data_IF_749353520888
#
_entry.id   IF_749353520888
#
_cell.length_a   1.000
_cell.length_b   1.000
_cell.length_c   1.000
_cell.angle_alpha   90.00
_cell.angle_beta   90.00
_cell.angle_gamma   90.00
#
_symmetry.space_group_name_H-M   'P 1'
#
loop_
_entity.id
_entity.type
_entity.pdbx_description
1 polymer ?
#
# COMPACT_ATOMS: atom_id res chain seq x y z
N UNK A 1 -10.06 21.49 116.80
CA UNK A 1 -10.84 22.50 115.61
C UNK A 1 -10.35 21.62 114.15
N UNK A 2 -11.62 21.54 113.36
CA UNK A 2 -11.66 20.77 112.20
C UNK A 2 -11.27 21.84 110.99
N UNK A 3 -11.17 21.54 109.98
CA UNK A 3 -11.22 20.65 109.06
C UNK A 3 -10.28 20.49 107.72
N UNK A 4 -10.68 19.75 106.30
CA UNK A 4 -9.61 18.07 106.36
C UNK A 4 -9.28 18.67 105.02
N UNK A 5 -9.50 17.55 103.83
CA UNK A 5 -8.66 16.91 102.69
C UNK A 5 -9.01 17.59 101.36
N UNK A 6 -8.11 18.10 100.21
CA UNK A 6 -8.62 18.79 99.11
C UNK A 6 -8.00 17.54 98.09
N UNK A 7 -9.21 16.80 97.49
CA UNK A 7 -9.00 16.21 96.14
C UNK A 7 -8.46 16.98 95.37
N UNK A 8 -7.67 16.59 94.38
CA UNK A 8 -7.37 16.85 93.14
C UNK A 8 -8.56 16.30 92.29
N UNK A 9 -9.61 17.42 91.88
CA UNK A 9 -10.34 17.00 90.56
C UNK A 9 -9.50 16.76 89.51
N UNK A 10 -9.41 15.39 88.83
CA UNK A 10 -9.15 15.87 87.26
C UNK A 10 -10.25 16.05 86.27
N UNK A 11 -9.83 17.41 85.51
CA UNK A 11 -10.65 17.82 84.60
C UNK A 11 -10.05 17.78 82.78
N UNK A 12 -10.42 17.08 82.53
CA UNK A 12 -10.40 16.86 80.57
C UNK A 12 -10.29 17.89 79.93
N UNK A 13 -8.81 17.40 79.42
CA UNK A 13 -8.88 18.21 78.00
C UNK A 13 -9.46 18.09 76.95
N UNK A 14 -10.60 18.90 76.71
CA UNK A 14 -11.41 19.64 75.63
C UNK A 14 -10.63 20.19 74.50
N UNK A 15 -9.58 21.22 74.31
CA UNK A 15 -8.99 21.30 73.71
C UNK A 15 -7.97 20.91 72.34
N UNK A 16 -7.28 20.19 73.16
CA UNK A 16 -6.30 19.50 72.40
C UNK A 16 -6.98 18.19 71.49
N UNK A 17 -8.24 17.94 71.65
CA UNK A 17 -8.34 17.01 70.94
C UNK A 17 -8.87 17.45 68.96
N UNK A 18 -9.62 18.64 69.47
CA UNK A 18 -10.21 19.61 68.06
C UNK A 18 -9.01 19.73 67.19
N UNK A 19 -7.85 20.49 67.59
CA UNK A 19 -6.74 20.30 66.99
C UNK A 19 -6.07 19.52 66.81
N UNK A 20 -5.94 18.04 67.51
CA UNK A 20 -5.52 16.93 66.96
C UNK A 20 -5.92 16.46 65.74
N UNK A 21 -7.32 16.56 66.00
CA UNK A 21 -8.50 15.98 65.01
C UNK A 21 -8.15 16.66 63.55
N UNK A 22 -7.81 18.08 63.82
CA UNK A 22 -7.95 18.98 62.51
C UNK A 22 -6.49 18.60 62.12
N UNK A 23 -5.56 18.33 62.65
CA UNK A 23 -3.98 17.88 62.20
C UNK A 23 -4.30 16.29 60.95
N UNK A 24 -4.49 15.39 61.99
CA UNK A 24 -5.37 14.18 61.48
C UNK A 24 -5.88 14.70 60.16
N UNK A 25 -6.87 15.28 60.03
CA UNK A 25 -7.53 15.20 58.65
C UNK A 25 -6.91 16.13 58.04
N UNK A 26 -6.21 17.17 58.09
CA UNK A 26 -5.30 18.10 56.92
C UNK A 26 -4.26 17.18 56.82
N UNK A 27 -3.43 16.07 57.14
CA UNK A 27 -2.16 15.08 56.65
C UNK A 27 -3.05 14.34 56.03
N UNK A 28 -4.12 13.46 56.74
CA UNK A 28 -5.48 12.59 56.11
C UNK A 28 -5.37 13.09 54.38
N UNK A 29 -6.38 14.71 54.34
CA UNK A 29 -6.20 15.15 52.71
C UNK A 29 -5.26 15.01 52.24
N UNK A 30 -4.23 16.03 52.46
CA UNK A 30 -3.39 15.97 52.01
C UNK A 30 -2.13 14.50 51.73
N UNK A 31 -2.44 13.80 52.51
CA UNK A 31 -1.82 12.12 51.69
C UNK A 31 -2.66 11.68 51.12
N UNK A 32 -3.83 12.06 50.42
CA UNK A 32 -4.69 11.43 49.69
C UNK A 32 -4.84 11.93 48.38
N UNK A 33 -4.54 13.35 48.92
CA UNK A 33 -4.18 14.54 47.60
C UNK A 33 -2.86 14.45 46.59
N UNK A 34 -1.53 14.23 47.37
CA UNK A 34 -0.29 13.45 46.96
C UNK A 34 -0.07 12.31 46.84
N UNK A 35 -0.87 11.57 47.05
CA UNK A 35 -0.91 9.60 46.62
C UNK A 35 -2.00 9.95 44.85
N UNK A 36 -2.87 10.91 44.97
CA UNK A 36 -3.72 10.60 43.72
C UNK A 36 -3.37 11.55 42.53
N UNK A 37 -2.06 12.69 42.41
CA UNK A 37 -1.17 12.99 41.74
C UNK A 37 -0.06 12.12 41.23
N UNK A 38 0.31 11.28 42.21
CA UNK A 38 1.39 10.57 41.66
C UNK A 38 0.69 9.43 40.60
N UNK A 39 0.02 9.21 40.86
CA UNK A 39 -1.21 8.03 39.84
C UNK A 39 -1.21 8.41 38.67
N UNK A 40 -1.95 9.41 38.75
CA UNK A 40 -2.41 10.56 37.52
C UNK A 40 -0.99 10.69 36.36
N UNK A 41 -0.20 11.37 37.10
CA UNK A 41 1.31 11.25 36.60
C UNK A 41 1.93 10.24 35.77
N UNK A 42 2.17 8.88 36.47
CA UNK A 42 2.20 7.78 36.22
C UNK A 42 1.79 7.40 35.19
N UNK A 43 0.58 7.45 34.93
CA UNK A 43 -0.57 6.93 33.82
C UNK A 43 -0.34 7.80 32.71
N UNK A 44 -0.22 9.35 32.58
CA UNK A 44 0.51 9.95 31.69
C UNK A 44 1.69 9.98 31.31
N UNK A 45 2.53 9.37 32.03
CA UNK A 45 3.94 8.81 31.55
C UNK A 45 3.62 7.53 30.81
N UNK A 46 2.82 6.74 31.10
CA UNK A 46 2.94 5.31 30.94
C UNK A 46 2.16 5.51 29.30
N UNK A 47 1.28 6.84 29.25
CA UNK A 47 0.63 6.87 27.63
C UNK A 47 1.11 7.47 26.69
N UNK A 48 2.39 8.34 27.35
CA UNK A 48 3.20 9.47 26.57
C UNK A 48 4.23 8.48 26.28
N UNK A 49 4.69 7.50 26.91
CA UNK A 49 5.63 6.32 26.29
C UNK A 49 5.16 5.63 25.40
N UNK A 50 3.89 4.78 25.13
CA UNK A 50 3.35 4.29 24.72
C UNK A 50 3.13 4.99 23.72
N UNK A 51 2.24 6.40 23.37
CA UNK A 51 2.34 7.49 21.79
C UNK A 51 3.45 7.41 21.36
N UNK A 52 4.99 7.39 22.12
CA UNK A 52 5.98 7.65 21.50
C UNK A 52 6.57 6.29 20.48
N UNK A 53 6.61 5.28 21.54
CA UNK A 53 6.32 4.08 20.87
C UNK A 53 6.12 3.71 19.33
N UNK A 54 4.33 3.68 19.68
CA UNK A 54 4.23 3.41 18.64
C UNK A 54 4.04 4.65 17.42
N UNK A 55 4.25 5.45 17.72
CA UNK A 55 4.49 6.75 16.41
C UNK A 55 6.16 6.44 15.97
N UNK A 56 7.66 5.99 16.64
CA UNK A 56 8.12 5.52 16.03
C UNK A 56 8.41 4.44 15.43
N UNK A 57 7.47 3.23 15.76
CA UNK A 57 7.42 2.11 15.02
C UNK A 57 6.55 2.63 13.60
N UNK A 58 5.64 3.13 14.09
CA UNK A 58 4.60 3.41 12.51
C UNK A 58 5.56 4.48 11.18
N UNK A 59 6.66 5.42 11.88
CA UNK A 59 7.77 6.09 11.07
C UNK A 59 8.53 5.36 10.01
N UNK A 60 9.09 4.21 11.16
CA UNK A 60 9.87 3.36 10.50
C UNK A 60 9.55 2.07 9.27
N UNK A 61 8.01 2.24 9.72
CA UNK A 61 7.30 1.30 8.66
C UNK A 61 7.19 1.62 7.55
N UNK A 62 6.73 3.16 7.15
CA UNK A 62 6.53 4.31 6.32
C UNK A 62 7.89 4.37 6.20
N UNK A 63 8.96 4.47 6.39
CA UNK A 63 10.43 4.67 5.84
C UNK A 63 11.04 3.58 5.20
N UNK A 64 10.57 2.48 5.91
CA UNK A 64 11.11 0.82 5.01
C UNK A 64 9.92 0.86 3.86
N UNK A 65 8.96 1.37 3.67
CA UNK A 65 8.08 0.98 2.57
C UNK A 65 9.04 2.00 1.57
N UNK A 66 8.87 2.99 1.95
CA UNK A 66 9.37 4.29 0.76
C UNK A 66 10.87 4.14 0.34
N UNK A 67 11.40 3.26 0.99
CA UNK A 67 13.09 3.05 0.89
C UNK A 67 13.22 1.28 0.37
N UNK A 68 11.95 0.90 0.36
CA UNK A 68 11.94 -0.56 -0.58
C UNK A 68 12.66 -1.28 -1.49
N UNK A 69 12.72 -0.14 -3.15
CA UNK A 69 13.31 -0.59 -4.22
C UNK A 69 14.28 -0.07 -3.87
N UNK A 70 14.78 0.75 -3.42
CA UNK A 70 16.17 1.36 -2.94
C UNK A 70 17.13 0.25 -2.35
N UNK A 71 16.45 -0.89 -1.57
CA UNK A 71 17.32 -1.48 -0.86
C UNK A 71 17.04 -3.11 -1.21
N UNK A 72 15.96 -3.35 -2.27
CA UNK A 72 15.56 -4.51 -2.50
C UNK A 72 15.36 -4.32 -4.51
N UNK A 73 16.74 -4.95 -4.99
CA UNK A 73 16.89 -4.27 -6.68
C UNK A 73 16.13 -5.74 -7.25
N UNK A 74 15.41 -4.71 -8.76
CA UNK A 74 14.19 -5.33 -8.87
C UNK A 74 12.82 -5.24 -8.34
N UNK A 75 12.66 -4.64 -7.12
CA UNK A 75 11.52 -4.27 -6.42
C UNK A 75 11.15 -2.97 -6.82
N UNK A 76 9.87 -2.54 -6.46
CA UNK A 76 9.17 -1.32 -6.37
C UNK A 76 8.78 -1.07 -5.12
N UNK A 77 8.76 0.31 -4.74
CA UNK A 77 8.54 0.93 -2.97
C UNK A 77 6.87 -0.03 -2.98
N UNK A 78 6.81 0.44 -1.58
CA UNK A 78 5.43 0.21 -0.65
C UNK A 78 5.34 -0.73 0.24
N UNK A 79 6.42 -1.60 -0.43
CA UNK A 79 5.85 -3.02 0.60
C UNK A 79 6.34 -3.20 1.90
N UNK A 80 5.66 -3.87 2.80
CA UNK A 80 6.28 -3.58 4.59
C UNK A 80 6.60 -5.32 5.01
N UNK A 81 7.66 -5.36 6.10
CA UNK A 81 8.31 -6.31 6.58
C UNK A 81 7.06 -7.51 6.54
N UNK A 82 7.22 -8.53 6.51
CA UNK A 82 6.75 -9.23 7.23
C UNK A 82 6.74 -9.65 9.26
N UNK A 83 5.67 -9.65 9.60
CA UNK A 83 5.97 -9.38 11.12
C UNK A 83 7.05 -10.66 11.90
N UNK A 84 7.60 -10.04 12.78
CA UNK A 84 8.60 -11.10 13.53
C UNK A 84 7.58 -12.34 14.40
N UNK A 85 7.97 -13.50 14.05
CA UNK A 85 7.27 -14.92 14.51
C UNK A 85 8.26 -15.98 15.14
N UNK A 86 6.99 -16.71 15.69
CA UNK A 86 7.97 -18.05 16.51
C UNK A 86 8.66 -18.49 15.53
N UNK A 87 10.36 -18.66 15.71
CA UNK A 87 10.99 -19.40 15.50
C UNK A 87 10.91 -20.77 15.77
N UNK A 88 10.40 -21.64 14.29
CA UNK A 88 10.54 -23.20 14.43
C UNK A 88 11.21 -23.34 12.19
N UNK A 89 12.07 -23.81 12.55
CA UNK A 89 12.99 -24.20 11.41
C UNK A 89 12.99 -23.27 9.47
N UNK A 90 12.29 -22.19 10.12
CA UNK A 90 12.75 -21.31 8.95
C UNK A 90 12.85 -19.97 9.12
N UNK A 91 13.54 -19.98 10.89
CA UNK A 91 14.94 -18.88 10.82
C UNK A 91 15.24 -17.10 10.95
N UNK A 92 13.25 -17.26 11.46
CA UNK A 92 13.58 -15.43 12.33
C UNK A 92 13.90 -15.70 13.79
N UNK A 93 15.32 -15.44 14.12
CA UNK A 93 15.44 -14.60 15.64
C UNK A 93 14.65 -13.55 16.35
N UNK A 94 14.23 -14.02 17.65
CA UNK A 94 13.80 -12.25 18.10
C UNK A 94 14.28 -10.96 17.37
N UNK A 95 12.77 -9.93 17.20
CA UNK A 95 13.31 -8.74 16.31
C UNK A 95 13.34 -8.90 15.28
N UNK A 96 13.60 -10.09 14.17
CA UNK A 96 13.51 -10.00 12.77
C UNK A 96 12.64 -10.31 12.01
N UNK A 97 12.49 -9.83 11.13
CA UNK A 97 10.83 -10.33 9.92
C UNK A 97 11.64 -11.34 9.52
N UNK A 98 10.08 -12.19 9.55
CA UNK A 98 9.73 -13.41 9.41
C UNK A 98 10.45 -13.89 7.58
N UNK A 99 11.28 -14.62 6.92
CA UNK A 99 11.76 -14.74 5.76
C UNK A 99 10.67 -15.08 4.67
N UNK A 100 9.26 -15.94 5.55
CA UNK A 100 8.23 -15.73 4.97
C UNK A 100 7.23 -15.49 6.28
N UNK A 101 6.43 -15.42 5.77
CA UNK A 101 4.63 -15.30 6.63
C UNK A 101 3.90 -16.16 5.86
N UNK A 102 2.96 -15.50 5.30
CA UNK A 102 1.59 -16.09 4.87
C UNK A 102 2.04 -16.20 3.22
N UNK A 103 0.71 -16.80 2.88
CA UNK A 103 0.58 -16.91 1.25
C UNK A 103 0.09 -15.61 0.46
N UNK A 104 0.21 -15.17 -0.41
CA UNK A 104 0.09 -13.98 -1.49
C UNK A 104 -1.51 -13.42 -1.12
N UNK A 105 -1.17 -12.41 -0.46
CA UNK A 105 -2.90 -11.84 -0.39
C UNK A 105 -3.53 -11.98 1.07
N UNK A 106 -2.76 -12.68 2.12
CA UNK A 106 -3.05 -12.94 3.08
C UNK A 106 -2.57 -12.36 3.91
N UNK A 107 -3.08 -11.61 5.39
CA UNK A 107 -2.43 -10.77 6.03
C UNK A 107 -1.94 -11.59 7.31
N UNK A 108 -0.74 -10.82 7.98
CA UNK A 108 0.04 -11.55 8.83
C UNK A 108 -0.23 -11.43 9.99
N UNK A 109 -0.10 -11.56 11.71
CA UNK A 109 -0.28 -10.53 13.11
C UNK A 109 1.18 -11.63 13.47
N UNK A 110 1.83 -10.93 14.26
CA UNK A 110 2.93 -10.99 15.16
C UNK A 110 3.79 -9.96 15.86
N UNK A 111 4.80 -10.43 16.20
CA UNK A 111 5.49 -8.87 17.57
C UNK A 111 5.98 -8.07 15.92
N UNK A 112 6.38 -6.61 16.47
CA UNK A 112 7.15 -5.72 15.21
C UNK A 112 8.60 -6.18 15.74
N UNK A 113 8.85 -6.20 13.72
CA UNK A 113 10.50 -6.73 13.53
C UNK A 113 11.41 -5.55 13.68
N UNK A 114 11.59 -5.27 15.38
CA UNK A 114 12.37 -4.04 15.40
C UNK A 114 13.81 -4.39 14.72
N UNK A 115 14.69 -5.64 14.78
CA UNK A 115 15.46 -5.45 14.28
C UNK A 115 15.63 -5.13 12.93
N UNK A 116 15.15 -5.73 11.66
CA UNK A 116 14.33 -5.30 10.56
C UNK A 116 14.57 -4.11 10.09
N UNK A 117 13.34 -3.08 11.52
CA UNK A 117 13.55 -1.35 11.03
C UNK A 117 14.50 -1.21 11.51
N UNK A 118 15.79 -1.45 11.81
CA UNK A 118 17.05 -0.77 12.49
C UNK A 118 16.23 -0.34 13.77
N UNK A 119 15.34 -0.18 14.39
CA UNK A 119 15.37 0.32 16.08
C UNK A 119 15.82 -0.82 16.80
N UNK A 120 15.79 0.07 18.43
CA UNK A 120 15.43 -0.58 19.40
C UNK A 120 14.45 -1.75 19.82
N UNK A 121 14.37 -2.47 20.69
CA UNK A 121 12.62 -2.86 21.47
C UNK A 121 12.06 -2.03 21.70
N UNK A 122 11.47 -1.63 20.94
CA UNK A 122 10.56 -0.53 21.61
C UNK A 122 9.16 -1.33 22.62
N UNK A 123 8.61 -0.55 23.45
CA UNK A 123 7.95 -0.74 24.48
C UNK A 123 7.00 0.02 24.76
N UNK A 124 5.69 -0.58 25.14
CA UNK A 124 4.72 0.44 25.48
C UNK A 124 5.04 0.65 27.02
N UNK A 125 3.80 1.36 27.34
CA UNK A 125 3.91 1.95 29.09
C UNK A 125 4.19 1.21 29.88
N UNK A 126 3.22 -0.32 29.97
CA UNK A 126 4.01 -1.34 30.76
C UNK A 126 4.78 -1.97 30.21
N UNK A 127 5.71 -1.70 29.26
CA UNK A 127 6.65 -2.81 29.25
C UNK A 127 6.81 -3.92 28.42
N UNK A 128 5.80 -3.62 27.68
CA UNK A 128 4.80 -4.79 26.50
C UNK A 128 6.26 -3.98 25.33
N UNK A 129 7.08 -5.37 24.63
CA UNK A 129 6.86 -5.10 23.25
C UNK A 129 5.60 -4.70 22.33
N UNK A 130 5.71 -3.91 21.54
CA UNK A 130 4.87 -3.37 20.16
C UNK A 130 4.34 -4.95 19.70
N UNK A 131 3.03 -5.18 19.03
CA UNK A 131 2.47 -5.97 18.02
C UNK A 131 2.22 -5.39 16.41
N UNK A 132 2.59 -6.57 15.58
CA UNK A 132 1.88 -5.75 14.50
C UNK A 132 1.37 -6.78 13.57
N UNK A 133 0.22 -5.99 12.93
CA UNK A 133 -0.54 -6.69 11.64
C UNK A 133 -0.03 -6.49 10.41
N UNK A 134 0.50 -6.84 9.56
CA UNK A 134 0.24 -6.83 7.92
C UNK A 134 -0.51 -7.03 7.27
N UNK A 135 -0.93 -5.79 5.91
CA UNK A 135 -1.84 -6.71 5.11
C UNK A 135 -1.22 -7.48 4.22
N UNK A 136 -2.03 -8.28 3.76
CA UNK A 136 -1.50 -9.75 2.55
C UNK A 136 -1.14 -8.74 1.72
N UNK A 137 -1.73 -7.83 0.83
CA UNK A 137 -1.84 -7.36 -0.39
C UNK A 137 0.09 -6.14 -0.18
N UNK A 138 0.19 -6.08 0.98
CA UNK A 138 1.72 -4.68 1.79
C UNK A 138 2.50 -5.51 1.99
N UNK A 139 2.46 -6.91 2.66
CA UNK A 139 3.38 -7.40 2.86
C UNK A 139 4.64 -8.01 1.84
N UNK A 140 6.18 -8.11 2.14
CA UNK A 140 7.36 -8.17 1.14
C UNK A 140 7.28 -9.19 1.10
N UNK A 141 7.05 -10.65 1.60
CA UNK A 141 6.83 -12.11 1.16
C UNK A 141 5.65 -12.92 1.40
N UNK A 142 4.69 -13.67 0.63
CA UNK A 142 4.85 -13.24 -0.40
C UNK A 142 3.75 -12.93 -0.93
N UNK A 143 4.56 -11.76 -1.79
CA UNK A 143 4.24 -10.62 -2.54
C UNK A 143 2.77 -10.35 -2.66
N UNK A 144 2.04 -9.49 -3.23
CA UNK A 144 0.85 -9.30 -4.13
C UNK A 144 1.59 -9.35 -6.10
N UNK A 145 0.34 -8.95 -6.47
CA UNK A 145 0.56 -9.08 -7.90
C UNK A 145 0.79 -7.83 -8.49
N UNK A 146 0.28 -6.65 -7.70
CA UNK A 146 0.36 -5.60 -8.63
C UNK A 146 0.39 -4.39 -7.14
N UNK A 147 1.70 -4.03 -6.82
CA UNK A 147 2.03 -2.95 -6.02
C UNK A 147 2.41 -1.50 -6.45
N UNK A 148 1.27 -0.86 -6.22
CA UNK A 148 1.08 0.71 -6.63
C UNK A 148 -0.37 1.36 -6.04
N UNK A 149 -0.38 3.00 -6.31
CA UNK A 149 -1.17 3.75 -5.40
C UNK A 149 -2.35 2.86 -4.90
N UNK A 150 -3.01 2.19 -5.86
CA UNK A 150 -4.33 1.62 -5.80
C UNK A 150 -4.29 0.28 -5.12
N UNK A 151 -3.16 -0.36 -4.64
CA UNK A 151 -3.36 -1.81 -4.06
C UNK A 151 -3.56 -0.99 -2.44
N UNK A 152 -4.82 -1.46 -2.36
CA UNK A 152 -5.56 -1.36 -1.10
C UNK A 152 -5.18 -1.95 0.02
N UNK A 153 -5.65 -1.65 1.38
CA UNK A 153 -5.18 -2.42 2.45
C UNK A 153 -6.40 -3.77 2.49
N UNK A 154 -6.22 -4.06 3.88
CA UNK A 154 -7.33 -6.00 3.96
C UNK A 154 -7.49 -5.51 5.43
N UNK A 155 -6.95 -4.47 6.26
CA UNK A 155 -7.17 -4.58 7.47
C UNK A 155 -7.99 -2.80 8.00
N UNK A 156 -9.39 -3.82 8.34
CA UNK A 156 -10.63 -2.79 8.94
C UNK A 156 -10.26 -1.67 10.32
N UNK A 157 -10.40 -0.54 10.35
CA UNK A 157 -10.24 -0.11 12.28
C UNK A 157 -11.06 0.31 12.32
N UNK A 158 -11.95 -0.04 13.41
CA UNK A 158 -12.89 0.62 14.29
C UNK A 158 -12.75 1.30 15.11
N UNK A 159 -13.59 2.52 15.39
CA UNK A 159 -13.65 3.27 16.76
C UNK A 159 -14.07 2.75 17.57
N UNK A 160 -13.67 3.35 19.10
CA UNK A 160 -14.05 2.53 20.14
C UNK A 160 -15.71 2.66 20.69
N UNK A 161 -16.43 2.79 19.30
CA UNK A 161 -18.30 2.40 19.87
C UNK A 161 -18.46 0.46 19.08
N UNK A 162 -17.55 0.37 18.14
CA UNK A 162 -17.39 -0.52 17.49
C UNK A 162 -17.92 -1.35 16.30
N UNK A 163 -18.57 0.25 15.76
CA UNK A 163 -19.32 0.66 14.83
C UNK A 163 -18.69 1.26 13.67
N UNK A 164 -18.13 2.39 13.97
CA UNK A 164 -17.31 3.28 13.09
C UNK A 164 -16.57 2.92 12.35
N UNK A 165 -16.64 3.02 11.23
CA UNK A 165 -15.57 2.51 10.70
C UNK A 165 -14.38 3.48 10.34
N UNK A 166 -13.09 3.40 10.66
CA UNK A 166 -11.98 4.66 10.56
C UNK A 166 -11.15 4.50 8.98
N UNK A 167 -11.21 3.34 8.70
CA UNK A 167 -10.60 3.36 7.67
C UNK A 167 -11.78 2.70 6.68
N UNK A 168 -12.11 3.74 5.66
CA UNK A 168 -13.00 3.14 4.70
C UNK A 168 -12.49 2.51 3.74
N UNK A 169 -13.95 1.78 2.66
CA UNK A 169 -13.52 0.72 1.73
C UNK A 169 -12.68 0.84 1.04
N UNK A 170 -12.06 2.02 0.15
CA UNK A 170 -10.58 2.04 -0.65
C UNK A 170 -9.64 2.43 0.05
N UNK A 171 -9.47 2.57 1.64
CA UNK A 171 -8.37 3.45 1.97
C UNK A 171 -8.29 2.42 3.57
N UNK A 172 -8.59 1.45 2.99
CA UNK A 172 -8.08 0.35 4.76
C UNK A 172 -6.56 0.40 4.96
N UNK A 173 -6.32 0.09 6.20
CA UNK A 173 -5.31 0.13 6.84
C UNK A 173 -4.17 -0.65 6.38
N UNK A 174 -3.31 -0.89 5.53
CA UNK A 174 -2.29 -1.52 5.19
C UNK A 174 -1.11 -2.31 6.67
N UNK A 175 -0.81 -1.59 7.32
CA UNK A 175 -0.76 -2.28 8.88
C UNK A 175 -1.31 -1.37 10.02
N UNK A 176 -1.45 -2.14 11.08
CA UNK A 176 -1.97 -1.87 12.41
C UNK A 176 -0.47 -2.25 13.64
N UNK A 177 -0.38 -1.06 14.28
CA UNK A 177 1.17 -1.37 15.51
C UNK A 177 0.41 -1.62 16.66
N UNK A 178 0.15 -2.74 17.39
CA UNK A 178 -0.63 -2.41 18.79
C UNK A 178 0.35 -2.39 19.99
N UNK A 179 0.27 -1.67 20.63
CA UNK A 179 0.39 -1.49 22.48
C UNK A 179 -0.16 -2.80 23.11
N UNK A 180 0.13 -3.60 23.87
CA UNK A 180 -0.88 -4.67 24.37
C UNK A 180 -1.32 -3.70 25.62
N UNK A 181 -0.46 -2.94 26.26
CA UNK A 181 -0.86 -2.40 27.66
C UNK A 181 -0.76 -3.73 28.55
N UNK A 182 -1.26 -3.02 29.92
CA UNK A 182 -1.69 -4.01 31.34
C UNK A 182 -2.47 -5.44 31.13
N UNK A 183 -1.75 -6.82 31.16
CA UNK A 183 -2.13 -8.02 31.21
C UNK A 183 -3.66 -8.17 31.53
N UNK A 184 -4.62 -8.30 30.67
CA UNK A 184 -6.27 -8.83 30.75
C UNK A 184 -6.63 -10.38 32.12
N UNK A 185 -7.50 -10.79 32.16
CA UNK A 185 -7.70 -11.67 32.84
C UNK A 185 -8.36 -12.64 31.35
N UNK A 186 -7.05 -14.00 31.47
CA UNK A 186 -6.99 -14.92 30.38
C UNK A 186 -5.72 -14.99 30.09
N UNK A 187 -5.38 -13.24 30.13
CA UNK A 187 -3.69 -13.39 28.97
C UNK A 187 -2.73 -14.26 29.66
N UNK A 188 -2.02 -14.93 29.35
CA UNK A 188 -0.85 -15.71 29.80
C UNK A 188 0.47 -15.42 28.75
N UNK A 189 1.14 -14.42 29.48
CA UNK A 189 2.33 -13.83 28.95
C UNK A 189 3.24 -14.57 29.41
N UNK A 190 3.26 -15.64 29.60
CA UNK A 190 4.33 -16.71 30.13
C UNK A 190 6.00 -16.88 28.98
N UNK A 191 6.99 -16.57 29.83
CA UNK A 191 8.48 -16.52 29.02
C UNK A 191 8.72 -17.84 28.30
N UNK A 192 9.25 -17.52 27.33
CA UNK A 192 9.59 -18.41 26.23
C UNK A 192 11.28 -17.82 25.98
N UNK A 193 12.00 -18.81 26.16
CA UNK A 193 13.38 -18.83 25.45
C UNK A 193 13.85 -18.25 24.32
N UNK A 194 12.69 -18.26 23.49
CA UNK A 194 12.85 -18.01 22.03
C UNK A 194 12.69 -16.10 22.07
N UNK A 195 12.26 -15.63 23.02
CA UNK A 195 11.89 -14.11 23.31
C UNK A 195 13.02 -13.60 24.20
N UNK A 196 14.21 -13.44 24.32
CA UNK A 196 14.78 -13.33 25.61
C UNK A 196 14.59 -11.71 25.99
N UNK A 197 14.34 -10.70 25.23
CA UNK A 197 14.47 -9.62 25.00
C UNK A 197 13.50 -9.25 25.42
N UNK A 198 11.95 -9.43 24.52
CA UNK A 198 10.87 -8.54 25.30
C UNK A 198 10.05 -9.66 26.10
N UNK A 199 10.32 -10.80 25.94
CA UNK A 199 10.08 -11.76 26.86
C UNK A 199 8.49 -12.51 26.33
N UNK A 200 7.63 -13.21 27.52
CA UNK A 200 6.56 -13.75 26.71
C UNK A 200 6.94 -14.78 26.09
N UNK A 201 5.82 -14.69 25.26
CA UNK A 201 5.70 -15.39 23.92
C UNK A 201 5.39 -15.15 22.80
N UNK A 202 4.84 -15.83 21.33
CA UNK A 202 3.78 -15.22 20.23
C UNK A 202 2.86 -15.53 19.96
N UNK A 203 2.01 -15.89 20.89
CA UNK A 203 0.80 -16.18 20.74
C UNK A 203 -0.08 -14.51 21.13
N UNK A 204 -0.61 -14.50 20.14
CA UNK A 204 -1.42 -12.83 19.63
C UNK A 204 -2.50 -12.63 21.05
N UNK A 205 -3.29 -13.71 21.12
CA UNK A 205 -4.59 -13.52 22.33
C UNK A 205 -4.17 -13.81 23.69
N UNK A 206 -2.13 -13.72 23.95
CA UNK A 206 -2.12 -14.17 25.05
C UNK A 206 -1.89 -12.53 25.30
N UNK A 207 -1.80 -11.37 24.66
CA UNK A 207 -1.76 -10.26 24.52
C UNK A 207 -2.50 -8.87 24.25
N UNK A 208 -3.25 -9.16 22.86
CA UNK A 208 -4.36 -8.62 22.52
C UNK A 208 -5.48 -8.65 22.51
N UNK A 209 -6.56 -7.92 23.00
CA UNK A 209 -7.60 -7.74 23.32
C UNK A 209 -8.69 -8.19 22.53
N UNK A 210 -10.03 -9.13 23.00
CA UNK A 210 -11.44 -9.09 22.30
C UNK A 210 -12.36 -8.82 22.90
N UNK A 211 -13.10 -8.00 21.88
CA UNK A 211 -14.84 -8.04 22.79
C UNK A 211 -15.35 -9.10 22.25
N UNK A 212 -14.95 -9.75 22.03
CA UNK A 212 -15.91 -10.94 21.52
C UNK A 212 -16.90 -10.97 19.61
N UNK A 213 -16.91 -9.94 19.63
CA UNK A 213 -16.96 -9.44 18.61
C UNK A 213 -15.57 -9.09 17.09
N UNK A 214 -15.21 -8.22 17.75
CA UNK A 214 -13.92 -7.63 17.35
C UNK A 214 -12.58 -8.23 18.08
N UNK A 215 -11.73 -8.58 17.37
CA UNK A 215 -10.18 -9.57 17.63
C UNK A 215 -9.09 -8.82 17.46
N UNK A 216 -8.45 -8.51 18.26
CA UNK A 216 -7.10 -7.36 18.20
C UNK A 216 -6.17 -8.91 17.76
N UNK A 217 -6.10 -9.75 18.05
CA UNK A 217 -5.10 -10.91 18.25
C UNK A 217 -5.06 -11.48 16.44
N UNK A 218 -6.39 -11.15 15.91
CA UNK A 218 -6.51 -12.49 14.91
C UNK A 218 -6.79 -10.98 13.34
N UNK A 219 -6.21 -12.35 12.73
CA UNK A 219 -6.17 -11.45 10.91
C UNK A 219 -7.02 -12.84 10.24
N UNK A 220 -7.50 -12.35 9.14
CA UNK A 220 -8.42 -13.35 8.15
C UNK A 220 -7.45 -14.53 7.35
N UNK A 221 -7.15 -15.91 7.51
CA UNK A 221 -6.27 -16.91 6.64
C UNK A 221 -6.69 -16.59 5.69
N UNK A 222 -7.80 -16.31 4.93
CA UNK A 222 -8.21 -16.17 3.69
C UNK A 222 -7.93 -15.58 2.69
N UNK A 223 -7.31 -15.34 1.68
CA UNK A 223 -6.55 -14.53 0.48
C UNK A 223 -7.91 -13.43 0.02
N UNK A 224 -7.46 -12.08 -0.03
CA UNK A 224 -8.10 -11.26 -0.54
C UNK A 224 -9.40 -10.79 1.03
N UNK A 225 -9.24 -11.36 2.11
CA UNK A 225 -10.35 -10.72 3.08
C UNK A 225 -9.83 -10.33 3.83
N UNK A 226 -10.86 -9.32 4.84
CA UNK A 226 -10.22 -7.98 5.58
C UNK A 226 -10.38 -8.76 7.22
N UNK A 227 -9.34 -8.53 7.52
CA UNK A 227 -9.48 -8.94 9.24
C UNK A 227 -9.50 -7.32 9.70
N UNK A 228 -10.00 -7.06 11.30
CA UNK A 228 -11.48 -6.20 12.04
C UNK A 228 -10.62 -5.96 13.19
N UNK A 229 -10.21 -4.71 13.73
CA UNK A 229 -9.34 -4.79 14.52
C UNK A 229 -10.61 -3.23 15.72
N UNK A 230 -10.04 -3.40 16.88
CA UNK A 230 -10.80 -2.40 17.57
C UNK A 230 -9.87 -1.20 18.02
N UNK A 231 -10.46 0.10 17.49
CA UNK A 231 -9.62 1.64 18.35
C UNK A 231 -9.91 1.49 19.33
N UNK A 232 -8.88 2.44 20.64
CA UNK A 232 -9.70 2.99 21.90
C UNK A 232 -9.73 2.22 22.45
N UNK A 233 -10.04 2.70 24.09
CA UNK A 233 -10.27 1.45 25.02
C UNK A 233 -12.16 1.56 24.99
N UNK A 234 -12.09 0.16 25.17
CA UNK A 234 -13.54 -0.23 25.55
C UNK A 234 -13.63 -1.37 26.95
N UNK A 235 -14.66 -1.76 26.72
CA UNK A 235 -14.87 -2.87 27.70
C UNK A 235 -14.38 -4.33 27.83
N UNK A 236 -13.31 -4.55 28.12
CA UNK A 236 -12.47 -5.69 27.81
C UNK A 236 -10.98 -5.38 26.89
N UNK A 237 -11.38 -4.36 26.44
CA UNK A 237 -10.37 -3.37 25.68
C UNK A 237 -9.30 -2.28 25.87
N UNK A 238 -7.88 -2.57 26.39
CA UNK A 238 -6.94 -2.14 26.82
C UNK A 238 -5.72 -1.91 25.76
N UNK A 239 -6.30 -2.59 25.02
CA UNK A 239 -5.03 -2.04 23.59
C UNK A 239 -4.55 -0.68 23.47
N UNK A 240 -3.89 -0.43 23.13
CA UNK A 240 -3.46 1.19 21.95
C UNK A 240 -2.76 0.60 20.75
N UNK A 241 -3.12 1.35 19.81
CA UNK A 241 -2.58 1.34 18.37
C UNK A 241 -2.55 2.58 17.99
N UNK A 242 -1.79 2.18 16.62
CA UNK A 242 -1.93 3.29 15.57
C UNK A 242 -2.31 1.98 14.28
N UNK A 243 -2.56 2.84 13.16
CA UNK A 243 -2.91 2.48 11.57
C UNK A 243 -1.71 3.05 10.84
N UNK A 244 -1.09 2.34 9.82
CA UNK A 244 -0.82 3.00 8.44
C UNK A 244 -2.11 2.46 7.40
N UNK A 245 -2.44 3.37 6.60
CA UNK A 245 -3.22 3.37 5.44
C UNK A 245 -2.40 3.48 3.79
N UNK A 246 -2.93 2.85 3.12
CA UNK A 246 -2.34 2.79 1.35
C UNK A 246 -2.09 4.60 1.23
N UNK A 247 -2.97 5.91 1.88
CA UNK A 247 -2.51 6.93 1.51
C UNK A 247 -0.91 7.20 2.41
N UNK A 248 -1.19 6.86 3.24
CA UNK A 248 0.10 7.40 4.06
C UNK A 248 1.58 6.80 3.26
N UNK A 249 1.10 5.82 3.28
CA UNK A 249 2.54 5.05 2.29
C UNK A 249 2.88 6.07 1.04
N UNK A 250 1.55 5.95 -0.01
CA UNK A 250 1.92 6.64 -1.10
C UNK A 250 2.11 7.77 -0.83
N UNK A 251 1.52 8.50 -0.08
CA UNK A 251 1.84 10.35 0.18
C UNK A 251 3.18 10.61 0.17
N UNK A 252 3.73 9.63 1.14
CA UNK A 252 5.42 9.63 1.18
C UNK A 252 6.24 9.27 0.17
N UNK A 253 5.93 8.09 -0.70
CA UNK A 253 6.67 7.80 -1.92
C UNK A 253 6.32 8.85 -3.19
N UNK A 254 5.64 9.58 -2.76
CA UNK A 254 5.18 10.82 -4.18
C UNK A 254 6.14 12.02 -3.98
N UNK A 255 6.43 11.70 -2.62
CA UNK A 255 7.02 13.56 -2.03
C UNK A 255 9.03 13.21 -2.57
N UNK A 256 9.10 11.65 -2.77
CA UNK A 256 10.02 11.39 -3.27
C UNK A 256 10.66 12.04 -4.94
N UNK A 257 11.93 13.03 -5.06
CA UNK A 257 12.15 13.70 -5.90
C UNK A 257 12.73 12.45 -7.28
N UNK A 258 12.62 11.50 -7.40
CA UNK A 258 13.05 10.40 -8.08
C UNK A 258 11.60 9.47 -8.89
N UNK A 259 10.44 9.86 -8.28
CA UNK A 259 9.52 9.19 -8.36
C UNK A 259 8.76 8.99 -9.15
N UNK A 260 8.63 10.15 -9.70
CA UNK A 260 7.90 10.78 -10.95
C UNK A 260 9.03 10.52 -12.12
N UNK A 261 9.93 10.94 -12.24
CA UNK A 261 10.99 10.26 -13.68
C UNK A 261 10.69 8.96 -13.24
N UNK A 262 10.73 8.15 -12.37
CA UNK A 262 10.80 6.77 -12.65
C UNK A 262 9.53 6.34 -13.28
N UNK A 263 7.89 6.71 -13.03
CA UNK A 263 6.94 6.53 -13.63
C UNK A 263 6.99 7.01 -15.27
N UNK A 264 7.69 8.79 -15.41
CA UNK A 264 7.71 8.70 -16.59
C UNK A 264 8.77 7.81 -17.64
N UNK A 265 10.12 6.82 -17.02
CA UNK A 265 10.74 6.59 -17.49
C UNK A 265 9.94 5.10 -17.97
N UNK A 266 9.11 4.97 -17.07
CA UNK A 266 8.77 3.21 -17.63
C UNK A 266 7.81 3.59 -18.87
N UNK A 267 6.67 4.81 -18.70
CA UNK A 267 6.10 5.26 -19.48
C UNK A 267 6.79 5.40 -21.12
N UNK A 268 7.71 5.93 -21.58
CA UNK A 268 8.50 6.36 -22.12
C UNK A 268 9.21 4.54 -22.61
N UNK A 269 9.84 3.71 -22.13
CA UNK A 269 10.30 2.45 -21.98
C UNK A 269 9.01 1.42 -22.92
N UNK A 270 7.85 1.99 -22.05
CA UNK A 270 6.53 0.98 -22.66
C UNK A 270 6.19 1.55 -24.07
N UNK A 271 6.73 2.74 -24.20
CA UNK A 271 6.80 3.08 -25.79
C UNK A 271 7.54 3.30 -26.56
N UNK A 272 8.46 2.67 -26.05
CA UNK A 272 9.97 2.00 -26.86
C UNK A 272 9.64 0.62 -27.33
N UNK A 273 9.07 -0.12 -26.50
CA UNK A 273 8.66 -1.33 -26.80
C UNK A 273 7.88 -1.34 -27.71
N UNK A 274 6.41 -1.27 -27.83
CA UNK A 274 5.91 -1.00 -28.43
C UNK A 274 5.91 -0.44 -30.01
N UNK A 275 7.24 0.63 -30.34
CA UNK A 275 7.64 1.05 -31.28
C UNK A 275 8.63 0.52 -32.27
N UNK A 276 9.74 -0.86 -31.31
CA UNK A 276 10.40 -1.73 -32.20
C UNK A 276 9.74 -2.98 -32.22
N UNK A 277 8.62 -3.66 -31.81
CA UNK A 277 7.30 -4.35 -32.43
C UNK A 277 7.42 -3.45 -33.85
N UNK A 278 6.71 -2.33 -33.99
CA UNK A 278 6.93 -1.81 -35.10
C UNK A 278 8.17 -1.34 -36.17
N UNK A 279 9.36 -1.60 -35.95
CA UNK A 279 10.36 -1.68 -36.17
C UNK A 279 10.78 -2.84 -36.70
N UNK A 280 10.33 -3.80 -36.00
CA UNK A 280 10.77 -5.66 -36.10
C UNK A 280 9.60 -6.24 -37.38
N UNK A 281 8.52 -5.60 -37.96
CA UNK A 281 7.55 -6.53 -38.65
C UNK A 281 8.09 -6.08 -39.77
N UNK A 282 7.56 -7.61 -40.72
CA UNK A 282 7.79 -7.90 -41.78
C UNK A 282 9.65 -7.53 -43.21
N UNK A 283 10.21 -8.99 -42.15
CA UNK A 283 11.50 -9.00 -43.16
C UNK A 283 11.07 -10.61 -43.30
N UNK A 284 11.75 -11.07 -44.49
CA UNK A 284 12.35 -10.51 -45.36
C UNK A 284 11.35 -10.10 -46.56
N UNK A 285 10.66 -8.96 -46.78
CA UNK A 285 10.22 -8.39 -48.15
C UNK A 285 11.84 -7.72 -48.92
N UNK A 286 11.55 -8.06 -50.57
CA UNK A 286 12.64 -7.58 -50.93
C UNK A 286 12.94 -6.17 -51.03
N UNK A 287 12.37 -5.41 -50.42
CA UNK A 287 12.49 -3.86 -50.45
C UNK A 287 11.88 -3.49 -48.52
N UNK A 288 12.82 -3.35 -47.61
CA UNK A 288 12.61 -2.87 -46.63
C UNK A 288 11.82 -1.67 -46.31
N UNK A 289 11.37 -0.93 -47.19
CA UNK A 289 11.01 0.30 -46.55
C UNK A 289 9.51 -0.05 -46.67
N UNK A 290 8.95 0.20 -44.98
CA UNK A 290 7.87 0.91 -44.81
C UNK A 290 6.58 0.03 -43.72
N UNK A 291 6.62 -0.79 -43.24
CA UNK A 291 5.50 -1.55 -42.56
C UNK A 291 6.25 -1.10 -41.27
N UNK A 292 5.07 -0.25 -40.79
CA UNK A 292 5.63 0.16 -39.23
C UNK A 292 4.19 0.55 -38.69
N UNK A 293 3.73 -0.91 -38.90
CA UNK A 293 2.47 -1.38 -38.44
C UNK A 293 2.81 -1.60 -36.61
N UNK A 294 2.09 -0.92 -35.47
CA UNK A 294 2.26 -1.23 -34.51
C UNK A 294 1.29 -2.26 -34.08
N UNK A 295 1.01 -3.22 -32.67
CA UNK A 295 -0.49 -3.96 -32.46
C UNK A 295 -1.20 -3.12 -32.25
N UNK A 296 -2.36 -4.28 -32.26
CA UNK A 296 -3.49 -3.86 -31.37
C UNK A 296 -3.18 -3.44 -29.95
N UNK A 297 -4.19 -2.92 -29.56
CA UNK A 297 -4.59 -3.01 -28.24
C UNK A 297 -5.21 -3.91 -26.99
N UNK A 298 -4.65 -3.90 -26.18
CA UNK A 298 -5.93 -5.71 -24.99
C UNK A 298 -6.71 -4.47 -24.63
N UNK A 299 -7.96 -5.39 -24.34
CA UNK A 299 -9.07 -5.00 -23.79
C UNK A 299 -9.07 -4.28 -22.56
N UNK A 300 -9.79 -3.65 -22.28
CA UNK A 300 -10.34 -2.67 -20.52
C UNK A 300 -10.27 -3.40 -19.63
N UNK A 301 -11.48 -4.63 -20.01
CA UNK A 301 -11.62 -5.60 -18.80
C UNK A 301 -10.90 -6.66 -18.69
N UNK A 302 -10.27 -7.12 -17.47
CA UNK A 302 -9.66 -8.33 -17.55
C UNK A 302 -10.07 -9.23 -16.70
N UNK A 303 -9.93 -10.80 -16.92
CA UNK A 303 -10.52 -11.40 -15.85
C UNK A 303 -9.48 -11.32 -14.47
N UNK A 304 -8.18 -11.24 -14.70
CA UNK A 304 -7.13 -10.74 -13.70
C UNK A 304 -5.99 -9.38 -14.30
N UNK A 305 -6.09 -8.13 -13.55
CA UNK A 305 -4.93 -7.27 -13.96
C UNK A 305 -3.90 -7.70 -13.52
N UNK A 306 -3.65 -8.48 -12.40
CA UNK A 306 -2.04 -9.12 -12.04
C UNK A 306 -1.67 -9.99 -12.96
N UNK A 307 -2.07 -10.79 -13.75
CA UNK A 307 -1.88 -11.48 -14.61
C UNK A 307 -1.61 -11.06 -15.61
N UNK A 308 -0.14 -11.47 -16.34
CA UNK A 308 0.16 -10.55 -17.47
C UNK A 308 -0.17 -11.31 -18.94
N UNK A 309 -0.50 -12.83 -18.78
CA UNK A 309 -1.44 -13.18 -19.77
C UNK A 309 -2.21 -12.92 -20.32
N UNK A 310 -3.16 -11.97 -19.17
CA UNK A 310 -4.80 -11.59 -19.32
C UNK A 310 -4.15 -10.42 -20.26
N UNK A 311 -3.64 -9.76 -20.83
CA UNK A 311 -3.30 -8.74 -21.50
C UNK A 311 -2.99 -8.78 -22.82
N UNK A 312 -3.49 -9.58 -23.90
CA UNK A 312 -3.73 -10.29 -25.06
C UNK A 312 -4.52 -9.11 -26.05
N UNK A 313 -3.72 -8.48 -27.08
CA UNK A 313 -3.91 -8.11 -28.21
C UNK A 313 -5.40 -8.20 -28.64
N UNK A 314 -6.27 -7.41 -29.01
CA UNK A 314 -7.50 -7.86 -29.49
C UNK A 314 -7.85 -6.97 -31.07
N UNK A 315 -8.17 -8.30 -31.80
CA UNK A 315 -8.19 -7.59 -33.29
C UNK A 315 -8.77 -6.89 -33.04
N UNK A 316 -8.95 -5.33 -34.19
CA UNK A 316 -10.16 -3.89 -34.20
C UNK A 316 -9.48 -3.35 -32.96
N UNK A 317 -9.10 -3.44 -31.82
CA UNK A 317 -9.19 -2.73 -30.70
C UNK A 317 -7.91 -1.19 -30.74
N UNK A 318 -8.51 -0.44 -31.46
CA UNK A 318 -7.28 1.00 -31.08
C UNK A 318 -7.78 1.83 -30.46
N UNK A 319 -7.59 1.47 -29.07
CA UNK A 319 -7.79 1.74 -28.05
C UNK A 319 -7.96 1.09 -26.92
N UNK A 320 -7.25 1.17 -25.56
CA UNK A 320 -7.21 0.24 -24.56
C UNK A 320 -5.83 -0.10 -23.20
N UNK A 321 -5.60 -0.70 -23.32
CA UNK A 321 -4.52 -1.24 -22.64
C UNK A 321 -3.44 -1.69 -23.35
N UNK A 322 -2.17 -1.49 -22.38
CA UNK A 322 -0.92 -2.15 -23.43
C UNK A 322 -1.08 -3.10 -23.25
N UNK A 323 -1.15 -4.21 -24.46
CA UNK A 323 -0.72 -5.46 -24.58
C UNK A 323 0.42 -6.23 -23.82
N UNK A 324 0.36 -7.07 -23.45
CA UNK A 324 1.74 -7.65 -23.00
C UNK A 324 2.23 -8.73 -24.05
N UNK A 325 0.81 -9.52 -24.38
CA UNK A 325 0.90 -10.74 -25.56
C UNK A 325 0.36 -9.79 -26.43
N UNK A 326 1.05 -9.91 -28.25
CA UNK A 326 0.27 -9.20 -29.32
C UNK A 326 0.42 -10.46 -30.30
N UNK A 327 -0.79 -11.62 -29.70
CA UNK A 327 -0.78 -13.02 -30.79
C UNK A 327 -2.02 -12.68 -32.10
N UNK A 328 -3.05 -11.89 -32.22
CA UNK A 328 -3.51 -11.07 -33.32
C UNK A 328 -2.94 -10.32 -34.16
N UNK A 329 -1.86 -9.31 -33.43
CA UNK A 329 -1.18 -8.81 -34.14
C UNK A 329 0.10 -9.53 -35.05
N UNK A 330 0.69 -10.15 -33.95
CA UNK A 330 1.94 -11.20 -34.49
C UNK A 330 1.41 -11.83 -35.72
N UNK A 331 0.39 -12.84 -35.47
CA UNK A 331 -0.51 -13.67 -36.71
C UNK A 331 -0.23 -12.83 -38.33
N UNK A 332 -1.01 -11.44 -38.26
CA UNK A 332 -1.69 -10.77 -38.82
C UNK A 332 0.36 -10.34 -39.80
N UNK A 333 1.17 -9.64 -39.14
CA UNK A 333 2.26 -8.59 -39.73
C UNK A 333 3.65 -9.82 -39.90
N UNK A 334 3.44 -10.73 -39.67
CA UNK A 334 4.23 -12.43 -39.45
C UNK A 334 5.80 -11.75 -39.23
N UNK A 335 5.64 -11.18 -38.13
CA UNK A 335 6.71 -10.78 -37.41
C UNK A 335 7.88 -11.52 -36.91
N UNK A 336 8.74 -11.00 -37.21
CA UNK A 336 9.99 -11.92 -36.90
C UNK A 336 10.73 -11.68 -35.44
N UNK A 337 9.62 -11.51 -34.02
CA UNK A 337 9.93 -11.30 -32.73
C UNK A 337 10.22 -12.41 -31.88
N UNK A 338 11.18 -12.70 -31.26
CA UNK A 338 12.68 -14.18 -31.03
C UNK A 338 11.60 -14.27 -30.28
N UNK A 339 10.70 -14.52 -29.74
CA UNK A 339 10.31 -15.06 -28.19
C UNK A 339 9.05 -15.00 -28.14
N UNK A 340 7.81 -16.18 -28.67
CA UNK A 340 6.35 -16.64 -28.00
C UNK A 340 5.66 -15.16 -28.04
N UNK A 341 5.21 -13.84 -29.25
CA UNK A 341 4.26 -13.32 -29.29
C UNK A 341 4.38 -12.04 -28.11
N UNK A 342 5.23 -12.50 -27.42
CA UNK A 342 5.53 -11.26 -25.92
C UNK A 342 5.91 -10.18 -26.73
N UNK A 343 5.07 -9.33 -26.29
CA UNK A 343 5.31 -7.84 -26.42
C UNK A 343 6.77 -7.00 -25.63
N UNK A 344 6.28 -7.26 -24.58
CA UNK A 344 7.36 -6.57 -23.57
C UNK A 344 7.89 -7.84 -22.65
N UNK A 345 9.35 -8.06 -22.78
CA UNK A 345 10.86 -8.89 -22.53
C UNK A 345 11.78 -8.50 -22.93
N UNK A 346 12.87 -9.51 -22.38
CA UNK A 346 14.48 -8.62 -22.59
C UNK A 346 14.96 -8.57 -23.59
N UNK A 347 14.06 -9.61 -24.63
CA UNK A 347 15.11 -9.36 -26.22
C UNK A 347 13.86 -8.72 -27.02
N UNK A 348 13.00 -8.24 -26.67
CA UNK A 348 11.89 -7.29 -27.78
C UNK A 348 11.59 -6.33 -27.43
N UNK A 349 12.18 -5.71 -26.10
CA UNK A 349 12.54 -4.12 -25.93
C UNK A 349 13.61 -3.37 -25.88
N UNK A 350 13.86 -2.26 -25.84
CA UNK A 350 15.34 -1.43 -26.45
C UNK A 350 15.99 -1.96 -24.78
N UNK A 351 16.72 -1.17 -24.76
CA UNK A 351 17.91 -1.12 -23.23
C UNK A 351 17.65 -0.26 -22.46
N UNK A 352 17.39 -0.41 -21.10
CA UNK A 352 16.70 -0.01 -20.26
C UNK A 352 15.60 -0.72 -19.49
N UNK A 353 15.09 -1.73 -20.40
CA UNK A 353 13.51 -2.14 -20.39
C UNK A 353 13.87 -3.24 -18.86
N UNK A 354 14.88 -3.89 -18.38
CA UNK A 354 15.13 -4.53 -17.16
C UNK A 354 14.70 -3.93 -16.01
N UNK A 355 15.21 -2.50 -16.01
CA UNK A 355 14.91 -1.76 -15.23
C UNK A 355 13.43 -1.29 -14.50
N UNK A 356 12.85 -0.73 -16.21
CA UNK A 356 11.25 -0.46 -15.97
C UNK A 356 10.71 -1.64 -15.71
N UNK A 357 11.38 -2.79 -16.09
CA UNK A 357 10.17 -4.11 -15.83
C UNK A 357 9.55 -4.32 -14.27
N UNK A 358 10.24 -4.23 -13.45
CA UNK A 358 9.50 -4.76 -12.11
C UNK A 358 8.15 -3.45 -11.91
N UNK A 359 8.72 -2.43 -12.84
CA UNK A 359 7.58 -1.43 -12.75
C UNK A 359 6.25 -1.16 -13.14
N UNK A 360 6.96 -1.79 -14.06
CA UNK A 360 5.83 -2.10 -14.93
C UNK A 360 4.61 -2.86 -14.96
N UNK A 361 5.52 -4.26 -14.30
CA UNK A 361 4.72 -5.76 -13.66
C UNK A 361 4.17 -5.06 -12.42
N UNK A 362 4.01 -3.98 -12.04
CA UNK A 362 3.19 -3.50 -10.87
C UNK A 362 2.56 -2.58 -11.33
N UNK A 363 2.45 -1.43 -12.52
CA UNK A 363 1.93 -0.51 -12.64
C UNK A 363 1.11 -0.89 -13.69
N UNK A 364 0.89 -1.91 -14.62
CA UNK A 364 0.56 -2.32 -15.94
C UNK A 364 -0.52 -1.91 -16.01
N UNK A 365 -1.73 -1.60 -14.95
CA UNK A 365 -2.53 -1.41 -14.86
C UNK A 365 -3.36 -0.05 -14.96
N UNK A 366 -1.81 0.61 -14.98
CA UNK A 366 -2.49 2.10 -15.66
C UNK A 366 -1.89 2.66 -16.80
N UNK A 367 -1.53 1.77 -17.66
CA UNK A 367 -1.05 1.95 -18.80
C UNK A 367 -1.79 1.50 -20.05
N UNK A 368 -2.28 3.13 -20.80
CA UNK A 368 -3.29 2.64 -21.76
C UNK A 368 -2.64 3.36 -23.35
N UNK A 369 -2.94 2.88 -23.79
CA UNK A 369 -2.23 2.75 -25.36
C UNK A 369 -3.36 3.14 -26.77
N UNK A 370 -2.98 4.12 -27.44
CA UNK A 370 -4.55 4.39 -28.68
C UNK A 370 -3.22 4.22 -29.66
N UNK A 371 -4.09 3.54 -30.78
CA UNK A 371 -3.09 3.26 -32.05
C UNK A 371 -3.79 4.28 -33.15
N UNK A 372 -2.92 4.14 -34.10
CA UNK A 372 -3.61 4.98 -35.43
C UNK A 372 -4.01 4.43 -36.42
N UNK A 373 -5.17 4.39 -36.99
CA UNK A 373 -5.51 3.90 -38.24
C UNK A 373 -4.83 3.10 -39.33
N UNK A 374 -3.78 4.13 -39.89
CA UNK A 374 -3.21 3.81 -40.80
C UNK A 374 -1.48 2.57 -40.10
N UNK A 375 -1.55 2.63 -38.84
CA UNK A 375 -0.25 2.25 -38.48
C UNK A 375 -1.19 0.62 -37.81
N UNK A 376 -2.40 0.35 -37.77
CA UNK A 376 -2.53 -0.78 -37.49
C UNK A 376 -2.01 -2.21 -38.12
N UNK A 377 -1.74 -3.42 -37.48
CA UNK A 377 -1.49 -4.30 -37.78
C UNK A 377 -2.11 -5.21 -39.29
N UNK A 378 -1.15 -5.10 -39.97
CA UNK A 378 -1.35 -5.39 -41.44
C UNK A 378 0.39 -6.14 -42.15
N UNK A 379 -0.02 -7.02 -43.04
CA UNK A 379 1.22 -7.00 -43.83
C UNK A 379 1.67 -6.45 -44.80
N UNK A 380 1.58 -5.43 -44.93
CA UNK A 380 1.87 -4.22 -46.07
C UNK A 380 2.99 -2.88 -45.97
N UNK A 381 3.38 -2.16 -46.81
CA UNK A 381 3.89 -1.32 -46.36
C UNK A 381 2.79 -0.08 -45.43
N UNK A 382 2.91 0.71 -44.53
CA UNK A 382 2.33 1.67 -43.64
C UNK A 382 1.91 2.80 -44.85
N UNK A 383 0.82 3.09 -44.72
CA UNK A 383 0.22 4.28 -45.49
C UNK A 383 0.52 5.44 -44.84
N UNK A 384 0.77 6.60 -45.10
CA UNK A 384 1.53 8.16 -45.10
C UNK A 384 -0.24 7.98 -43.37
N UNK A 385 -0.39 9.32 -42.88
CA UNK A 385 -0.78 9.69 -42.14
C UNK A 385 -2.45 10.54 -42.85
N UNK A 386 -3.07 9.66 -43.16
CA UNK A 386 -4.63 9.83 -43.17
C UNK A 386 -5.64 9.73 -42.09
N UNK A 387 -5.22 8.69 -41.38
CA UNK A 387 -6.13 8.57 -40.37
C UNK A 387 -5.36 8.18 -39.25
N UNK A 388 -4.94 9.16 -38.34
CA UNK A 388 -3.93 9.23 -37.23
C UNK A 388 -4.15 9.92 -36.22
N UNK A 389 -3.90 9.29 -34.62
CA UNK A 389 -4.04 10.07 -33.60
C UNK A 389 -3.72 11.17 -33.56
N UNK A 390 -4.06 12.21 -32.93
CA UNK A 390 -3.50 13.40 -32.54
C UNK A 390 -3.12 13.69 -31.20
N UNK A 391 -2.31 14.75 -30.61
CA UNK A 391 -2.14 15.53 -28.89
C UNK A 391 -2.42 16.52 -29.39
N UNK A 392 -3.10 17.11 -28.36
CA UNK A 392 -4.05 18.87 -28.39
C UNK A 392 -3.82 19.23 -29.69
N UNK A 393 -4.33 18.65 -30.89
CA UNK A 393 -4.41 19.03 -31.95
C UNK A 393 -3.08 19.33 -33.15
N UNK A 394 -1.96 18.52 -32.74
CA UNK A 394 -0.58 18.50 -33.25
C UNK A 394 -0.50 17.84 -34.49
N UNK A 395 0.72 17.72 -34.94
CA UNK A 395 1.08 16.49 -35.88
C UNK A 395 0.60 14.93 -35.67
N UNK A 396 0.47 14.16 -36.32
CA UNK A 396 -0.35 12.82 -36.29
C UNK A 396 1.11 12.09 -35.72
N UNK A 397 0.45 11.14 -34.75
CA UNK A 397 1.66 10.33 -33.99
C UNK A 397 0.91 8.78 -34.85
N UNK A 398 1.56 8.01 -34.48
CA UNK A 398 1.54 6.42 -34.90
C UNK A 398 0.95 5.58 -33.84
N UNK A 399 0.99 6.49 -32.59
CA UNK A 399 0.32 5.84 -31.25
C UNK A 399 0.66 6.89 -30.53
N UNK A 400 -0.57 6.36 -28.91
CA UNK A 400 0.13 7.65 -27.98
C UNK A 400 -0.32 6.62 -26.77
N UNK A 401 1.12 6.41 -25.69
CA UNK A 401 0.87 5.89 -24.50
C UNK A 401 0.25 6.76 -23.52
N UNK A 402 -0.11 5.89 -22.62
CA UNK A 402 -0.66 7.50 -21.60
C UNK A 402 -0.62 6.35 -20.57
N UNK A 403 0.07 6.80 -19.08
CA UNK A 403 -0.12 6.51 -17.87
C UNK A 403 -1.31 7.18 -17.08
N UNK A 404 -2.04 6.72 -16.44
CA UNK A 404 -2.78 7.18 -15.45
C UNK A 404 -2.02 7.54 -13.93
N UNK A 405 -2.75 8.61 -13.84
CA UNK A 405 -1.56 9.51 -12.64
C UNK A 405 -3.14 8.77 -11.14
N UNK A 406 -2.22 9.39 -10.05
CA UNK A 406 -3.23 9.23 -9.16
C UNK A 406 -4.71 9.94 -9.15
N UNK A 407 -5.25 8.70 -7.81
CA UNK A 407 -6.64 9.06 -9.16
C UNK A 407 -7.17 10.44 -8.10
N UNK A 408 -8.14 10.83 -9.40
CA UNK A 408 -8.89 12.10 -9.23
C UNK A 408 -10.03 11.66 -8.37
N UNK A 409 -10.52 13.23 -7.84
CA UNK A 409 -11.88 12.88 -6.94
C UNK A 409 -12.95 12.39 -7.22
N UNK A 410 -13.10 12.47 -8.74
CA UNK A 410 -14.29 11.83 -9.26
C UNK A 410 -14.14 10.16 -9.90
N UNK A 411 -12.78 9.95 -9.72
CA UNK A 411 -12.62 8.60 -10.42
C UNK A 411 -13.11 7.34 -9.15
N UNK A 412 -13.43 6.26 -9.71
CA UNK A 412 -13.11 4.98 -8.68
C UNK A 412 -12.47 4.12 -9.31
N UNK A 413 -11.30 3.74 -8.26
CA UNK A 413 -10.34 2.38 -8.79
C UNK A 413 -10.84 1.13 -7.40
N UNK A 414 -11.34 0.33 -7.65
CA UNK A 414 -11.68 -0.89 -6.73
C UNK A 414 -10.49 -1.68 -6.64
N UNK A 415 -9.92 -1.95 -5.20
CA UNK A 415 -9.09 -2.73 -5.59
C UNK A 415 -9.63 -4.65 -5.66
N UNK A 416 -8.48 -5.20 -6.06
CA UNK A 416 -9.02 -6.25 -6.52
C UNK A 416 -9.38 -7.32 -5.03
N UNK A 417 -10.51 -6.90 -4.15
CA UNK A 417 -10.89 -7.33 -2.85
C UNK A 417 -12.26 -8.17 -3.61
N UNK A 418 -12.36 -7.90 -4.84
CA UNK A 418 -13.68 -8.55 -5.75
C UNK A 418 -13.00 -9.57 -6.64
N UNK A 419 -13.00 -10.92 -6.91
CA UNK A 419 -12.63 -11.46 -8.21
C UNK A 419 -12.80 -10.63 -9.69
N UNK A 420 -12.36 -11.69 -10.56
CA UNK A 420 -12.63 -11.01 -11.96
C UNK A 420 -14.49 -10.30 -12.53
N UNK A 421 -13.89 -9.10 -13.12
CA UNK A 421 -15.18 -8.36 -13.05
C UNK A 421 -15.65 -7.32 -12.77
N UNK A 422 -14.76 -7.02 -11.90
CA UNK A 422 -15.27 -5.72 -11.44
C UNK A 422 -15.41 -4.45 -12.14
N UNK A 423 -16.96 -3.87 -12.04
CA UNK A 423 -16.63 -2.85 -12.86
C UNK A 423 -15.44 -1.60 -13.26
N UNK A 424 -15.40 -1.17 -11.74
CA UNK A 424 -14.60 0.25 -11.64
C UNK A 424 -13.19 0.24 -12.30
N UNK A 425 -12.38 -1.34 -12.61
CA UNK A 425 -10.69 -1.77 -13.05
C UNK A 425 -11.24 -1.59 -14.47
N UNK A 426 -12.27 -1.67 -15.48
CA UNK A 426 -12.81 -1.82 -16.82
C UNK A 426 -13.21 -0.86 -17.21
N UNK A 427 -13.20 0.45 -16.48
CA UNK A 427 -14.35 1.96 -16.93
C UNK A 427 -12.97 2.82 -17.04
N UNK A 428 -12.79 3.20 -17.86
CA UNK A 428 -11.57 3.90 -18.59
C UNK A 428 -11.91 5.31 -17.51
N UNK A 429 -12.83 5.75 -17.51
CA UNK A 429 -13.08 7.23 -16.73
C UNK A 429 -12.80 7.10 -15.34
N UNK A 430 -12.66 5.58 -15.07
CA UNK A 430 -11.75 5.57 -13.57
C UNK A 430 -10.21 6.19 -13.36
N UNK A 431 -9.67 5.71 -14.50
CA UNK A 431 -8.06 6.18 -14.38
C UNK A 431 -7.81 7.62 -15.61
N UNK A 432 -8.28 7.88 -16.64
CA UNK A 432 -8.27 8.49 -17.19
C UNK A 432 -9.05 9.58 -17.63
N UNK A 433 -8.48 11.03 -17.39
CA UNK A 433 -9.54 12.44 -17.92
C UNK A 433 -9.39 12.80 -19.16
N UNK A 434 -10.44 14.25 -19.00
CA UNK A 434 -10.80 14.50 -20.39
C UNK A 434 -10.77 14.15 -22.02
N UNK A 435 -9.70 14.38 -22.80
CA UNK A 435 -9.96 13.95 -24.10
C UNK A 435 -9.40 12.43 -23.84
N UNK A 436 -8.70 12.22 -22.91
CA UNK A 436 -7.59 11.13 -22.94
C UNK A 436 -8.87 9.96 -22.65
N UNK A 437 -9.77 10.24 -21.72
CA UNK A 437 -11.24 9.63 -21.61
C UNK A 437 -12.07 8.96 -22.71
N UNK A 438 -12.45 10.12 -22.48
CA UNK A 438 -13.54 10.50 -23.54
C UNK A 438 -13.43 10.61 -24.89
N UNK A 439 -12.18 10.51 -25.73
CA UNK A 439 -12.44 9.61 -27.31
C UNK A 439 -11.89 8.38 -27.05
N UNK A 440 -12.01 7.25 -26.21
CA UNK A 440 -12.19 5.98 -26.08
C UNK A 440 -13.75 5.46 -26.43
N UNK A 441 -13.73 4.60 -27.61
CA UNK A 441 -12.81 3.21 -28.00
C UNK A 441 -12.17 4.03 -29.28
N UNK A 442 -11.55 4.81 -29.38
CA UNK A 442 -10.94 5.79 -30.85
C UNK A 442 -11.11 4.68 -32.05
N UNK A 443 -12.72 4.32 -32.30
CA UNK A 443 -13.11 3.15 -32.60
C UNK A 443 -12.52 3.22 -34.60
N UNK A 444 -11.89 4.64 -34.81
CA UNK A 444 -10.99 4.49 -36.41
C UNK A 444 -9.86 5.05 -36.24
N UNK A 445 -9.31 5.07 -34.85
CA UNK A 445 -7.69 5.36 -34.76
C UNK A 445 -7.24 6.62 -35.31
N UNK A 446 -7.97 7.81 -35.13
CA UNK A 446 -7.77 9.33 -35.65
C UNK A 446 -8.45 10.07 -34.23
N UNK A 447 -8.66 9.75 -32.94
CA UNK A 447 -8.89 10.77 -32.29
C UNK A 447 -7.86 11.67 -31.84
N UNK A 448 -8.15 12.41 -31.14
CA UNK A 448 -6.91 13.84 -30.53
C UNK A 448 -7.24 13.95 -28.88
N UNK A 449 -6.46 13.39 -28.59
CA UNK A 449 -5.67 13.11 -27.27
C UNK A 449 -5.36 14.70 -26.55
N UNK A 450 -5.44 14.76 -25.40
CA UNK A 450 -4.83 15.65 -24.83
C UNK A 450 -3.40 15.65 -23.37
N UNK A 451 -2.28 16.40 -24.07
CA UNK A 451 -1.62 17.02 -22.72
C UNK A 451 -1.50 18.39 -22.55
N UNK A 452 -1.50 18.60 -20.96
CA UNK A 452 -1.33 19.72 -20.23
C UNK A 452 -0.52 19.10 -19.03
N UNK A 453 -0.18 20.52 -18.67
CA UNK A 453 0.43 20.64 -17.37
C UNK A 453 -0.95 20.25 -16.19
N UNK A 454 0.18 19.29 -15.26
CA UNK A 454 -0.47 18.86 -14.18
C UNK A 454 -1.37 19.48 -13.18
N UNK A 455 -2.71 19.30 -12.49
CA UNK A 455 -3.00 20.62 -12.30
C UNK A 455 -4.23 19.56 -11.19
N UNK A 456 -5.61 19.66 -10.26
CA UNK A 456 -6.18 19.33 -9.92
C UNK A 456 -7.51 18.50 -10.24
N UNK A 457 -7.42 18.46 -12.16
CA UNK A 457 -8.46 17.80 -12.93
C UNK A 457 -7.58 17.19 -13.71
N UNK A 458 -6.09 17.06 -14.09
CA UNK A 458 -5.46 16.27 -14.89
C UNK A 458 -3.51 16.02 -14.33
N UNK A 459 -3.47 14.59 -14.78
CA UNK A 459 -2.74 13.69 -13.99
C UNK A 459 -1.87 12.46 -15.01
N UNK A 460 -2.82 12.56 -15.98
CA UNK A 460 -2.24 11.54 -16.91
C UNK A 460 -0.52 12.46 -17.53
N UNK A 461 0.28 11.22 -17.61
CA UNK A 461 1.79 11.01 -18.66
C UNK A 461 1.72 10.62 -19.68
N UNK A 462 1.80 11.16 -20.57
CA UNK A 462 1.85 10.88 -22.37
C UNK A 462 3.15 10.73 -22.78
N UNK A 463 3.64 9.69 -23.68
CA UNK A 463 4.33 9.47 -24.75
C UNK A 463 3.79 9.40 -25.80
N UNK A 464 4.45 9.55 -27.06
CA UNK A 464 4.06 9.55 -28.58
C UNK A 464 5.04 8.84 -29.11
N UNK A 465 4.26 8.20 -30.30
CA UNK A 465 5.17 7.03 -30.93
C UNK A 465 5.01 8.15 -32.38
N UNK A 466 6.09 8.47 -32.97
CA UNK A 466 5.87 9.45 -34.39
C UNK A 466 5.52 8.25 -35.36
N UNK A 467 5.35 8.88 -36.38
CA UNK A 467 5.15 7.85 -37.29
C UNK A 467 6.71 7.58 -38.10
N UNK A 468 7.52 8.08 -37.90
CA UNK A 468 8.65 6.92 -37.82
C UNK A 468 9.53 6.33 -37.26
N UNK A 469 8.42 5.67 -35.83
CA UNK A 469 8.38 4.92 -34.97
C UNK A 469 9.39 5.75 -34.00
N UNK A 470 10.25 6.73 -33.50
CA UNK A 470 10.68 7.63 -32.71
C UNK A 470 9.84 7.47 -31.65
N UNK A 471 10.09 7.78 -30.22
CA UNK A 471 9.35 8.34 -29.35
C UNK A 471 10.18 9.28 -28.76
N UNK A 472 8.67 10.14 -28.25
CA UNK A 472 9.15 11.66 -27.05
C UNK A 472 8.05 11.64 -26.27
N UNK A 473 7.89 12.60 -25.01
CA UNK A 473 6.70 13.14 -24.96
C UNK A 473 6.15 13.88 -25.45
N UNK A 474 5.01 13.61 -25.33
CA UNK A 474 3.63 14.51 -26.39
C UNK A 474 3.66 15.56 -26.21
N UNK A 475 3.27 16.80 -27.07
CA UNK A 475 3.85 18.27 -26.89
C UNK A 475 3.12 18.61 -25.96
#
# INVERSE_FOLDING_TARGET
MHPPPHCIDGTTQRGAALIVMLVIMVIGFSALLVNSFSLADLNNQRQTKTAASLAQAKEALIGYAVTYGDTHSGKVHGYLPCPNLSGGALGATEGNAAGSCTGKNISQIGRLPWKELNLPPLRDGTGECLWYAVSGTYKNNTPTSLMNWDTNGQLQVYASDGTTLLTPADNQAVAVIFAPGAAQTGQTRTPDTSTPICGGNYTASNYLDSDGTINNATVSAVANATGKFRFGTAAGINDQMLFITRQDIWNAIQKRNDFLATLNNMTQKTAECLAFFGATNGKPLANPASNKSLPWAAPLSLADYGANSNYDDQAGLYAGRVPYKVNNSYSTTASTMLNSNLLVNATNCPSGWADAYPWWDNWKDHLFYALSGEHRPVNIATAPCGNCVTVSGSAPYAAVVMLAGSRLTAQVRASDTSGAGSTPRGTLNNYLEGRNAGNYPNGSGNADYQNQTIDGGFNDILYCIRTDLSVAPCP
#
